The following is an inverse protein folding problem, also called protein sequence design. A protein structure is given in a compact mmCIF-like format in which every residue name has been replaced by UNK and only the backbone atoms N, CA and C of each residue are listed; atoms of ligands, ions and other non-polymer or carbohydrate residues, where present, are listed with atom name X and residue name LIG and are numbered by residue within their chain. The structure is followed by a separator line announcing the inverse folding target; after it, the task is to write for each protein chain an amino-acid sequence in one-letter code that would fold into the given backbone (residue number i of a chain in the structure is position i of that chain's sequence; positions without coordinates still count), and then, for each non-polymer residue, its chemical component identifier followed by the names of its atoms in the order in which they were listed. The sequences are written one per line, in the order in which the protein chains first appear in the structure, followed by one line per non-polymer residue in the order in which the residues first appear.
data_IF_138833004202
#
_entry.id   IF_138833004202
#
_cell.length_a   1.000
_cell.length_b   1.000
_cell.length_c   1.000
_cell.angle_alpha   90.00
_cell.angle_beta   90.00
_cell.angle_gamma   90.00
#
_symmetry.space_group_name_H-M   'P 1'
#
loop_
_entity.id
_entity.type
_entity.pdbx_description
1 polymer ?
#
# COMPACT_ATOMS: atom_id res chain seq x y z
N UNK A 1 -66.60 -19.06 19.37
CA UNK A 1 -66.58 -19.07 17.95
C UNK A 1 -64.78 -18.41 18.06
N UNK A 2 -64.06 -19.55 17.89
CA UNK A 2 -62.43 -19.88 17.94
C UNK A 2 -61.93 -19.84 16.77
N UNK A 3 -61.09 -18.58 16.86
CA UNK A 3 -59.48 -18.72 15.67
C UNK A 3 -58.34 -18.30 16.07
N UNK A 4 -58.07 -19.46 16.79
CA UNK A 4 -56.66 -19.61 16.51
C UNK A 4 -55.69 -18.69 15.79
N UNK A 5 -54.47 -18.06 16.76
CA UNK A 5 -52.96 -17.93 16.74
C UNK A 5 -52.22 -19.38 16.07
N UNK A 6 -51.68 -19.40 15.33
CA UNK A 6 -51.05 -20.54 14.92
C UNK A 6 -49.53 -20.56 15.87
N UNK A 7 -49.22 -21.17 16.48
CA UNK A 7 -47.55 -21.62 16.79
C UNK A 7 -47.00 -22.05 15.49
N UNK A 8 -45.91 -21.00 14.92
CA UNK A 8 -44.74 -22.09 14.03
C UNK A 8 -43.51 -22.21 15.27
N UNK A 9 -43.28 -23.45 15.28
CA UNK A 9 -41.84 -24.21 15.67
C UNK A 9 -40.39 -22.90 15.33
N UNK A 10 -39.86 -22.71 16.48
CA UNK A 10 -38.57 -22.55 16.25
C UNK A 10 -37.53 -23.43 15.56
N UNK A 11 -37.41 -23.80 14.63
CA UNK A 11 -36.25 -24.92 14.52
C UNK A 11 -34.61 -24.21 14.74
N UNK A 12 -34.67 -24.91 15.50
CA UNK A 12 -32.66 -24.92 15.90
C UNK A 12 -31.83 -26.01 15.06
N UNK A 13 -31.34 -25.29 13.94
CA UNK A 13 -31.02 -26.56 13.28
C UNK A 13 -30.05 -25.90 12.16
N UNK A 14 -28.57 -26.31 12.64
CA UNK A 14 -27.35 -26.31 12.50
C UNK A 14 -26.80 -24.32 12.10
N UNK A 15 -25.98 -23.62 13.09
CA UNK A 15 -25.02 -23.13 12.80
C UNK A 15 -23.63 -23.23 13.90
N UNK A 16 -23.60 -24.89 13.25
CA UNK A 16 -22.15 -25.13 13.72
C UNK A 16 -20.84 -25.77 12.69
N UNK A 17 -20.91 -25.35 11.19
CA UNK A 17 -20.29 -25.64 10.27
C UNK A 17 -18.94 -24.39 10.30
N UNK A 18 -18.91 -22.73 11.09
CA UNK A 18 -18.07 -22.18 10.48
C UNK A 18 -17.11 -22.07 11.79
N UNK A 19 -16.99 -23.24 12.91
CA UNK A 19 -15.67 -23.04 13.49
C UNK A 19 -14.47 -23.77 13.22
N UNK A 20 -14.52 -24.89 12.13
CA UNK A 20 -13.75 -26.01 11.70
C UNK A 20 -13.13 -25.61 10.46
N UNK A 21 -13.75 -24.56 10.01
CA UNK A 21 -12.49 -24.32 8.56
C UNK A 21 -11.02 -23.69 8.64
N UNK A 22 -10.80 -22.94 10.02
CA UNK A 22 -9.95 -22.42 9.76
C UNK A 22 -8.70 -23.10 11.16
N UNK A 23 -8.65 -23.55 11.75
CA UNK A 23 -8.21 -24.82 12.56
C UNK A 23 -6.99 -25.16 11.77
N UNK A 24 -7.38 -25.76 10.61
CA UNK A 24 -6.51 -26.22 9.57
C UNK A 24 -5.37 -25.22 8.71
N UNK A 25 -5.26 -24.04 8.75
CA UNK A 25 -4.94 -23.56 8.03
C UNK A 25 -3.55 -23.59 7.68
N UNK A 26 -3.06 -23.72 8.95
CA UNK A 26 -1.46 -23.76 9.21
C UNK A 26 -0.64 -24.67 8.60
N UNK A 27 0.59 -24.93 7.90
CA UNK A 27 1.25 -26.01 7.04
C UNK A 27 0.31 -26.38 5.66
N UNK A 28 -1.00 -25.48 5.19
CA UNK A 28 -1.33 -26.14 4.25
C UNK A 28 -0.25 -25.55 2.81
N UNK A 29 -0.06 -26.32 1.93
CA UNK A 29 0.87 -25.67 1.01
C UNK A 29 -0.27 -25.90 -0.12
N UNK A 30 -0.05 -24.57 -1.21
CA UNK A 30 -1.03 -24.43 -2.13
C UNK A 30 -0.04 -24.19 -3.31
N UNK A 31 -0.27 -25.03 -4.40
CA UNK A 31 0.65 -24.55 -5.74
C UNK A 31 -0.13 -23.32 -6.89
N UNK A 32 0.97 -22.99 -7.60
CA UNK A 32 0.10 -22.09 -8.66
C UNK A 32 -1.07 -22.70 -9.52
N UNK A 33 -2.48 -22.29 -9.23
CA UNK A 33 -3.51 -22.77 -10.90
C UNK A 33 -3.15 -23.15 -11.85
N UNK A 34 -2.43 -21.94 -12.22
CA UNK A 34 -1.99 -21.92 -13.97
C UNK A 34 -0.33 -21.19 -13.75
N UNK A 35 -0.13 -21.36 -14.85
CA UNK A 35 1.27 -20.17 -15.50
C UNK A 35 0.50 -19.35 -16.83
N UNK A 36 1.38 -18.75 -17.13
CA UNK A 36 1.56 -18.11 -18.23
C UNK A 36 2.70 -17.32 -18.76
N UNK A 37 3.31 -17.60 -19.76
CA UNK A 37 4.32 -16.41 -20.40
C UNK A 37 3.95 -15.10 -21.43
N UNK A 38 4.28 -14.42 -20.25
CA UNK A 38 3.97 -12.62 -20.28
C UNK A 38 5.21 -12.14 -21.28
N UNK A 39 4.51 -11.52 -22.70
CA UNK A 39 5.49 -10.79 -23.40
C UNK A 39 5.08 -9.28 -22.66
N UNK A 40 6.66 -8.49 -22.71
CA UNK A 40 6.52 -7.63 -21.84
C UNK A 40 6.38 -6.37 -23.71
N UNK A 41 5.51 -5.20 -23.07
CA UNK A 41 6.06 -4.18 -23.57
C UNK A 41 6.67 -3.53 -23.21
N UNK A 42 7.96 -3.58 -24.19
CA UNK A 42 9.21 -2.80 -23.83
C UNK A 42 9.74 -0.93 -24.20
N UNK A 43 9.67 -0.80 -23.19
CA UNK A 43 10.05 1.44 -22.94
C UNK A 43 11.72 1.21 -23.09
N UNK A 44 12.14 1.75 -24.10
CA UNK A 44 13.57 2.38 -24.07
C UNK A 44 14.03 3.60 -23.26
N UNK A 45 12.83 4.23 -22.80
CA UNK A 45 12.77 5.68 -21.78
C UNK A 45 11.70 5.76 -20.51
N UNK A 46 11.47 6.58 -20.09
CA UNK A 46 10.60 6.75 -19.47
C UNK A 46 9.24 7.30 -19.78
N UNK A 47 9.62 8.40 -20.69
CA UNK A 47 8.70 8.95 -21.14
C UNK A 47 9.17 9.23 -22.72
N UNK A 48 8.50 8.60 -23.33
CA UNK A 48 8.77 9.00 -25.00
C UNK A 48 8.27 10.25 -25.75
N UNK A 49 8.66 10.45 -26.37
CA UNK A 49 8.06 11.81 -26.78
C UNK A 49 6.58 12.09 -27.66
N UNK A 50 5.95 10.84 -27.77
CA UNK A 50 4.65 11.30 -28.28
C UNK A 50 3.95 11.16 -26.76
N UNK A 51 4.42 10.82 -25.35
CA UNK A 51 4.28 10.94 -24.04
C UNK A 51 3.73 12.48 -23.77
N UNK A 52 3.01 12.80 -23.85
CA UNK A 52 3.16 14.75 -23.17
C UNK A 52 3.66 14.55 -22.04
N UNK A 53 4.46 15.06 -21.33
CA UNK A 53 5.54 15.33 -20.65
C UNK A 53 4.01 16.18 -19.08
N UNK A 54 4.27 15.58 -18.00
CA UNK A 54 3.86 16.14 -16.99
C UNK A 54 4.57 16.48 -15.86
N UNK A 55 4.02 17.88 -15.40
CA UNK A 55 5.45 19.07 -14.81
C UNK A 55 4.73 19.01 -13.52
N UNK A 56 5.15 18.47 -12.31
CA UNK A 56 4.33 18.50 -11.36
C UNK A 56 5.40 18.80 -9.85
N UNK A 57 4.79 19.46 -8.80
CA UNK A 57 5.46 19.60 -7.79
C UNK A 57 6.88 20.06 -7.82
N UNK A 58 7.63 19.98 -6.70
CA UNK A 58 9.34 19.92 -6.94
C UNK A 58 9.51 21.31 -5.67
N UNK A 59 10.76 21.77 -5.90
CA UNK A 59 10.66 22.59 -5.08
C UNK A 59 10.78 22.72 -3.34
N UNK A 60 12.00 22.01 -2.82
CA UNK A 60 12.21 21.74 -1.93
C UNK A 60 12.35 22.71 -0.73
N UNK A 61 11.71 22.59 0.25
CA UNK A 61 11.86 24.18 1.23
C UNK A 61 12.16 23.04 2.62
N UNK A 62 12.39 23.98 4.13
CA UNK A 62 12.38 23.42 5.26
C UNK A 62 11.43 23.64 6.24
N UNK A 63 10.61 22.46 6.13
CA UNK A 63 8.87 22.69 7.25
C UNK A 63 9.57 21.62 8.45
N UNK A 64 9.63 22.76 9.70
CA UNK A 64 9.56 22.18 11.03
C UNK A 64 10.90 21.19 11.29
N UNK A 65 12.42 21.93 10.43
CA UNK A 65 13.50 20.99 10.47
C UNK A 65 13.36 19.53 9.60
N UNK A 66 12.24 19.47 8.27
CA UNK A 66 12.18 18.14 7.84
C UNK A 66 12.25 19.12 6.42
N UNK A 67 12.97 18.68 5.07
CA UNK A 67 12.71 18.84 3.96
C UNK A 67 11.37 17.85 3.08
N UNK A 68 10.61 19.20 2.97
CA UNK A 68 9.48 19.09 2.52
C UNK A 68 9.39 19.64 0.91
N UNK A 69 8.63 19.29 0.13
CA UNK A 69 8.29 19.35 -1.17
C UNK A 69 6.66 19.10 -1.90
N UNK A 70 6.06 20.18 -2.37
CA UNK A 70 4.86 19.40 -2.99
C UNK A 70 5.40 18.09 -4.59
N UNK A 71 4.52 17.89 -4.20
CA UNK A 71 4.37 16.35 -5.46
C UNK A 71 3.13 16.47 -6.35
N UNK A 72 2.59 15.92 -7.07
CA UNK A 72 1.42 16.34 -7.81
C UNK A 72 0.44 17.27 -7.45
N UNK A 73 -0.24 18.36 -7.98
CA UNK A 73 -1.22 19.63 -7.82
C UNK A 73 -2.31 19.46 -8.69
N UNK A 74 -2.18 17.74 -9.70
CA UNK A 74 -3.16 17.97 -10.74
C UNK A 74 -4.36 17.24 -10.01
N UNK A 75 -4.41 16.32 -8.55
CA UNK A 75 -5.75 15.92 -8.31
C UNK A 75 -6.85 16.19 -8.09
N UNK A 76 -8.13 15.52 -8.07
CA UNK A 76 -9.08 15.93 -7.18
C UNK A 76 -9.49 14.68 -5.84
N UNK A 77 -10.27 14.41 -5.08
CA UNK A 77 -10.95 13.61 -3.82
C UNK A 77 -9.73 12.80 -3.98
N UNK A 78 -9.55 11.71 -5.37
CA UNK A 78 -9.02 10.60 -4.56
C UNK A 78 -7.44 10.66 -5.52
N UNK A 79 -6.67 11.54 -5.10
CA UNK A 79 -5.03 11.70 -5.70
C UNK A 79 -4.61 10.37 -5.50
N UNK A 80 -4.55 9.56 -4.65
CA UNK A 80 -4.15 8.36 -4.54
C UNK A 80 -2.27 7.89 -4.23
N UNK A 81 -1.82 9.42 -3.99
CA UNK A 81 -0.39 9.05 -3.98
C UNK A 81 0.25 7.79 -3.46
N UNK A 82 1.59 7.50 -4.03
CA UNK A 82 2.24 6.88 -3.68
C UNK A 82 3.72 7.31 -4.33
N UNK A 83 4.48 6.28 -3.41
CA UNK A 83 6.09 7.07 -3.30
C UNK A 83 7.22 5.59 -3.52
N UNK A 84 8.40 5.93 -3.97
CA UNK A 84 9.43 4.73 -4.24
C UNK A 84 10.72 5.65 -4.23
N UNK A 85 11.47 5.39 -3.52
CA UNK A 85 12.53 6.22 -3.33
C UNK A 85 14.28 5.53 -3.46
N UNK A 86 14.62 5.51 -3.98
CA UNK A 86 16.31 4.73 -4.29
C UNK A 86 16.81 5.16 -5.84
N UNK A 87 18.00 4.97 -6.03
CA UNK A 87 19.32 4.90 -7.22
C UNK A 87 19.51 6.68 -7.73
N UNK A 88 19.47 7.47 -6.10
CA UNK A 88 19.17 8.84 -6.30
C UNK A 88 18.02 9.61 -6.53
N UNK A 89 16.53 9.04 -6.57
CA UNK A 89 15.48 9.02 -7.69
C UNK A 89 14.29 9.03 -6.08
N UNK A 90 13.50 10.06 -6.49
CA UNK A 90 12.09 9.54 -5.95
C UNK A 90 11.05 9.59 -6.97
N UNK A 91 10.29 8.40 -6.93
CA UNK A 91 9.19 8.28 -8.12
C UNK A 91 7.80 8.36 -7.23
N UNK A 92 7.27 9.25 -7.86
CA UNK A 92 6.13 9.45 -7.32
C UNK A 92 4.62 9.13 -8.13
N UNK A 93 3.44 8.29 -7.59
CA UNK A 93 2.58 8.08 -8.60
C UNK A 93 1.43 8.63 -7.80
N UNK A 94 0.27 9.07 -8.62
CA UNK A 94 -1.12 9.15 -8.53
C UNK A 94 -2.53 8.66 -9.40
N UNK A 95 -3.49 9.05 -9.32
CA UNK A 95 -4.34 8.49 -10.38
C UNK A 95 -4.54 9.34 -12.00
N UNK A 96 -3.59 10.29 -11.95
CA UNK A 96 -3.04 11.47 -12.82
C UNK A 96 -1.42 10.86 -13.73
N UNK A 97 -0.84 10.58 -13.10
CA UNK A 97 0.25 10.20 -13.49
C UNK A 97 1.17 9.61 -12.88
N UNK A 98 3.02 10.27 -12.93
CA UNK A 98 4.08 9.02 -12.64
C UNK A 98 4.66 10.74 -12.35
N UNK A 99 5.86 10.90 -11.35
CA UNK A 99 6.71 12.01 -11.45
C UNK A 99 7.59 11.47 -10.53
N UNK A 100 8.90 11.69 -11.75
CA UNK A 100 10.38 11.96 -10.79
C UNK A 100 10.72 12.89 -10.35
N UNK A 101 11.85 13.28 -9.30
CA UNK A 101 12.38 14.08 -8.55
C UNK A 101 13.95 13.37 -8.50
N UNK A 102 14.99 14.21 -8.07
CA UNK A 102 16.00 13.71 -7.23
C UNK A 102 15.57 13.85 -5.94
N UNK A 103 16.95 13.46 -5.12
CA UNK A 103 16.50 13.55 -3.63
C UNK A 103 16.38 14.44 -2.72
N UNK A 104 16.94 16.10 -3.53
CA UNK A 104 16.79 17.17 -3.32
C UNK A 104 15.43 17.85 -3.47
N UNK A 105 14.68 17.15 -4.37
CA UNK A 105 13.09 17.74 -4.64
C UNK A 105 13.53 18.23 -6.06
N UNK A 106 14.28 17.97 -6.62
CA UNK A 106 14.10 18.97 -7.72
C UNK A 106 12.90 18.20 -9.02
N UNK A 107 12.61 18.20 -9.74
CA UNK A 107 11.62 18.02 -10.62
C UNK A 107 12.76 17.52 -11.90
N UNK A 108 12.28 15.99 -12.38
CA UNK A 108 13.10 15.69 -13.48
C UNK A 108 12.65 15.43 -14.26
N UNK A 109 11.55 14.59 -14.50
CA UNK A 109 10.58 13.98 -15.90
C UNK A 109 9.22 13.34 -14.94
N UNK A 110 8.65 13.72 -15.99
CA UNK A 110 7.03 12.78 -15.37
C UNK A 110 6.20 12.64 -16.70
N UNK A 111 5.38 11.63 -16.39
CA UNK A 111 4.48 11.11 -17.89
C UNK A 111 3.30 10.67 -17.28
N UNK A 112 1.98 10.57 -17.95
CA UNK A 112 0.71 10.38 -17.71
C UNK A 112 0.66 8.57 -17.54
N UNK A 113 -0.17 7.83 -17.04
CA UNK A 113 -0.35 6.62 -17.07
C UNK A 113 -0.53 5.59 -18.09
N UNK A 114 -1.19 6.65 -19.13
CA UNK A 114 -1.79 6.45 -20.29
C UNK A 114 0.01 5.47 -21.07
N UNK A 115 0.70 6.32 -20.65
CA UNK A 115 2.10 5.95 -21.26
C UNK A 115 2.89 4.56 -21.07
N UNK A 116 1.99 4.31 -20.25
CA UNK A 116 2.51 2.47 -19.55
C UNK A 116 1.36 1.33 -19.57
N UNK A 117 0.58 2.00 -20.85
CA UNK A 117 -0.26 0.59 -21.02
C UNK A 117 -1.73 0.63 -20.39
N UNK A 118 -1.76 2.61 -20.29
CA UNK A 118 -3.15 2.78 -19.22
C UNK A 118 -3.34 1.70 -18.17
N UNK A 119 -4.49 2.73 -17.70
CA UNK A 119 -5.05 1.88 -16.29
C UNK A 119 -4.61 3.13 -15.38
N UNK A 120 -4.21 2.85 -14.58
CA UNK A 120 -5.05 3.55 -12.55
C UNK A 120 -4.68 3.20 -11.46
N UNK A 121 -5.14 4.23 -10.05
CA UNK A 121 -4.85 3.70 -8.82
C UNK A 121 -2.88 2.77 -9.12
N UNK A 122 -2.06 3.31 -9.16
CA UNK A 122 -0.65 2.52 -8.80
C UNK A 122 -0.27 2.21 -7.17
N UNK A 123 0.15 1.47 -7.26
CA UNK A 123 1.16 1.16 -6.05
C UNK A 123 2.58 0.82 -6.80
N UNK A 124 3.15 1.26 -6.19
CA UNK A 124 4.93 1.19 -6.32
C UNK A 124 6.32 0.97 -5.35
N UNK A 125 6.98 0.11 -5.57
CA UNK A 125 8.43 -0.12 -4.35
C UNK A 125 9.37 0.44 -5.36
N UNK A 126 10.41 0.48 -4.35
CA UNK A 126 11.97 0.17 -4.81
C UNK A 126 12.60 -0.96 -4.71
N UNK A 127 12.94 -2.19 -5.38
CA UNK A 127 13.62 -3.43 -4.87
C UNK A 127 14.71 -2.84 -4.62
N UNK A 128 15.36 -2.90 -3.45
CA UNK A 128 17.27 -2.35 -2.91
C UNK A 128 17.96 -3.79 -3.21
N UNK A 129 16.94 -5.01 -3.26
CA UNK A 129 17.45 -5.93 -3.96
C UNK A 129 18.32 -6.09 -5.29
N UNK A 130 17.19 -5.85 -5.88
CA UNK A 130 17.76 -6.06 -7.47
C UNK A 130 18.09 -4.62 -8.25
N UNK A 131 18.23 -3.89 -7.58
CA UNK A 131 18.18 -2.12 -7.51
C UNK A 131 17.24 -1.87 -9.34
N UNK A 132 16.00 -1.84 -8.77
CA UNK A 132 14.78 -1.69 -9.63
C UNK A 132 13.66 -1.08 -9.04
N UNK A 133 13.06 -0.33 -9.71
CA UNK A 133 11.48 0.47 -9.42
C UNK A 133 10.64 -0.15 -10.16
N UNK A 134 9.13 -0.25 -9.46
CA UNK A 134 8.63 -1.01 -9.96
C UNK A 134 7.06 -0.67 -9.58
N UNK A 135 5.88 -1.01 -10.34
CA UNK A 135 4.90 -0.65 -9.88
C UNK A 135 3.47 -1.11 -10.63
N UNK A 136 2.30 -1.28 -10.09
CA UNK A 136 1.32 -1.90 -11.14
C UNK A 136 0.27 -0.55 -11.71
N UNK A 137 -0.70 -0.74 -12.64
CA UNK A 137 -1.19 -0.10 -13.50
C UNK A 137 -2.77 -1.15 -13.45
N UNK A 138 -4.05 -1.04 -12.64
CA UNK A 138 -4.86 -1.41 -12.97
C UNK A 138 -5.76 -0.93 -14.01
N UNK A 139 -6.08 -1.92 -15.06
CA UNK A 139 -7.16 -1.71 -16.68
C UNK A 139 -8.10 -2.26 -16.57
N UNK A 140 -9.26 -1.26 -15.82
CA UNK A 140 -10.07 -2.11 -15.94
C UNK A 140 -11.35 -2.16 -17.30
N UNK A 141 -10.44 -1.19 -18.43
CA UNK A 141 -11.51 -0.72 -19.48
C UNK A 141 -10.63 -1.56 -20.82
N UNK A 142 -9.92 -2.47 -20.31
CA UNK A 142 -9.16 -2.65 -21.46
C UNK A 142 -10.55 -3.97 -22.65
N UNK A 143 -10.24 -3.81 -23.88
CA UNK A 143 -11.20 -3.80 -24.99
C UNK A 143 -11.12 -5.51 -25.12
N UNK A 144 -10.54 -6.59 -24.90
CA UNK A 144 -10.50 -7.50 -24.97
C UNK A 144 -11.06 -8.03 -23.33
N UNK A 145 -11.40 -7.59 -22.52
CA UNK A 145 -11.75 -7.64 -21.12
C UNK A 145 -11.27 -8.34 -20.53
N UNK A 146 -9.69 -8.18 -20.47
CA UNK A 146 -8.90 -9.27 -20.00
C UNK A 146 -8.75 -8.53 -18.49
N UNK A 147 -8.23 -7.50 -18.53
CA UNK A 147 -8.65 -6.34 -17.55
C UNK A 147 -7.29 -6.48 -16.80
N UNK A 148 -6.38 -6.23 -17.70
CA UNK A 148 -5.01 -6.59 -17.06
C UNK A 148 -4.31 -5.62 -16.08
N UNK A 149 -3.60 -6.35 -14.97
CA UNK A 149 -2.97 -5.95 -14.26
C UNK A 149 -1.68 -5.13 -15.17
N UNK A 150 -1.05 -3.99 -15.16
CA UNK A 150 0.16 -3.94 -16.02
C UNK A 150 1.61 -3.47 -14.82
N UNK A 151 2.17 -4.70 -14.95
CA UNK A 151 2.94 -4.65 -13.90
C UNK A 151 4.53 -4.34 -14.66
N UNK A 152 4.94 -2.91 -14.58
CA UNK A 152 6.10 -1.95 -15.15
C UNK A 152 7.03 -2.43 -13.99
N UNK A 153 8.68 -2.72 -14.58
CA UNK A 153 9.71 -2.57 -13.80
C UNK A 153 10.74 -1.95 -14.82
N UNK A 154 11.86 -1.30 -13.77
CA UNK A 154 12.34 -0.33 -14.87
C UNK A 154 13.85 -1.79 -14.67
N UNK A 155 14.59 -1.35 -15.57
CA UNK A 155 15.49 -2.22 -16.10
C UNK A 155 16.88 -1.91 -15.09
N UNK A 156 16.89 -0.76 -13.93
CA UNK A 156 18.03 -0.30 -13.04
C UNK A 156 17.63 0.54 -12.10
N UNK A 157 18.45 0.89 -11.32
CA UNK A 157 18.02 1.99 -10.21
C UNK A 157 18.35 3.71 -10.40
N UNK A 158 18.22 3.70 -11.76
CA UNK A 158 17.36 4.50 -12.63
C UNK A 158 16.24 4.78 -14.00
N UNK A 159 15.48 5.22 -12.92
CA UNK A 159 13.55 5.39 -13.30
C UNK A 159 13.35 6.21 -14.92
N UNK A 160 14.74 7.26 -15.18
CA UNK A 160 13.99 7.73 -16.35
C UNK A 160 14.90 7.04 -17.65
N UNK A 161 15.43 5.56 -17.42
CA UNK A 161 15.49 4.59 -18.45
C UNK A 161 14.48 3.90 -18.91
N UNK A 162 15.00 2.30 -19.30
CA UNK A 162 14.20 1.67 -19.83
C UNK A 162 13.38 0.78 -18.71
N UNK A 163 12.07 0.78 -19.40
CA UNK A 163 11.04 -0.07 -18.74
C UNK A 163 10.51 -1.39 -19.23
N UNK A 164 9.75 -2.11 -18.68
CA UNK A 164 9.51 -3.34 -19.02
C UNK A 164 7.81 -3.68 -18.34
N UNK A 165 6.85 -3.41 -19.31
CA UNK A 165 5.55 -3.41 -18.59
C UNK A 165 4.85 -4.78 -19.06
N UNK A 166 4.49 -5.65 -18.45
CA UNK A 166 3.65 -6.93 -18.26
C UNK A 166 2.15 -7.04 -17.88
N UNK A 167 1.67 -6.77 -19.19
CA UNK A 167 0.23 -6.89 -18.81
C UNK A 167 -0.58 -7.87 -18.58
N UNK A 168 -0.01 -8.34 -17.21
CA UNK A 168 -0.83 -9.71 -16.15
C UNK A 168 -2.56 -9.97 -16.12
N UNK A 169 -3.21 -11.11 -17.20
CA UNK A 169 -4.43 -10.92 -17.33
C UNK A 169 -5.21 -10.96 -15.72
N UNK A 170 -5.97 -10.51 -15.26
CA UNK A 170 -7.13 -10.64 -14.43
C UNK A 170 -8.08 -10.79 -14.40
N UNK A 171 -8.99 -11.59 -15.43
CA UNK A 171 -10.52 -11.45 -15.36
C UNK A 171 -10.99 -11.89 -14.08
N UNK A 172 -12.27 -11.34 -14.40
CA UNK A 172 -13.31 -11.12 -13.52
C UNK A 172 -12.92 -9.95 -11.84
N UNK A 173 -11.27 -9.43 -11.81
CA UNK A 173 -10.46 -9.11 -10.93
C UNK A 173 -11.46 -7.50 -11.11
N UNK A 174 -11.23 -6.97 -9.70
CA UNK A 174 -11.90 -5.24 -9.58
C UNK A 174 -10.85 -4.88 -9.01
N UNK A 175 -11.19 -3.07 -8.66
CA UNK A 175 -9.72 -2.52 -8.22
C UNK A 175 -9.69 -2.76 -6.67
N UNK A 176 -8.63 -2.22 -6.19
CA UNK A 176 -8.23 -2.23 -4.44
C UNK A 176 -7.33 -3.22 -4.41
N UNK A 177 -6.08 -3.89 -5.25
CA UNK A 177 -4.85 -4.62 -5.54
C UNK A 177 -3.71 -4.15 -4.65
N UNK A 178 -3.03 -4.44 -4.44
CA UNK A 178 -1.69 -4.34 -3.83
C UNK A 178 -0.22 -5.16 -4.33
N UNK A 179 0.60 -4.37 -4.26
CA UNK A 179 1.58 -5.04 -5.16
C UNK A 179 3.00 -5.12 -3.83
N UNK A 180 3.94 -5.79 -3.84
CA UNK A 180 4.88 -6.07 -2.78
C UNK A 180 6.24 -6.98 -3.59
N UNK A 181 7.34 -7.44 -2.60
CA UNK A 181 8.18 -7.77 -3.47
C UNK A 181 9.23 -8.28 -2.34
N UNK A 182 10.23 -9.57 -3.06
CA UNK A 182 11.06 -10.08 -1.99
C UNK A 182 12.55 -10.14 -3.11
N UNK A 183 13.54 -10.77 -2.49
CA UNK A 183 14.52 -10.14 -3.76
C UNK A 183 14.48 -10.90 -4.75
N UNK A 184 13.52 -12.28 -4.85
CA UNK A 184 13.22 -12.97 -5.92
C UNK A 184 12.08 -12.97 -6.72
N UNK A 185 11.07 -12.60 -5.91
CA UNK A 185 9.59 -12.41 -6.30
C UNK A 185 8.84 -10.69 -6.51
N UNK A 186 8.49 -10.70 -7.15
CA UNK A 186 7.37 -9.39 -7.60
C UNK A 186 5.74 -10.18 -7.39
N UNK A 187 5.48 -9.93 -6.23
CA UNK A 187 3.80 -10.19 -5.83
C UNK A 187 2.60 -9.37 -6.26
N UNK A 188 1.46 -9.85 -6.58
CA UNK A 188 0.22 -8.91 -6.54
C UNK A 188 -0.97 -9.73 -6.31
N UNK A 189 -1.79 -9.28 -5.09
CA UNK A 189 -3.14 -9.56 -4.97
C UNK A 189 -4.16 -8.94 -4.90
N UNK A 190 -5.20 -9.07 -5.52
CA UNK A 190 -6.67 -8.29 -6.03
C UNK A 190 -7.47 -8.99 -5.90
N UNK A 191 -8.88 -8.73 -5.24
CA UNK A 191 -10.57 -8.61 -5.00
C UNK A 191 -11.17 -8.84 -6.68
N UNK A 192 -11.64 -10.02 -6.54
CA UNK A 192 -12.62 -10.36 -7.71
C UNK A 192 -12.08 -11.48 -8.57
N UNK A 193 -12.71 -12.46 -8.86
CA UNK A 193 -12.42 -13.31 -9.93
C UNK A 193 -11.76 -14.78 -8.82
N UNK A 194 -11.47 -16.15 -10.00
CA UNK A 194 -11.13 -16.91 -8.95
C UNK A 194 -9.76 -17.09 -8.28
N UNK A 195 -8.56 -16.42 -9.19
CA UNK A 195 -7.17 -16.11 -9.18
C UNK A 195 -7.04 -15.10 -8.79
N UNK A 196 -6.79 -14.32 -7.65
CA UNK A 196 -6.94 -13.37 -6.93
C UNK A 196 -5.34 -12.59 -6.23
N UNK A 197 -4.51 -13.55 -6.73
CA UNK A 197 -2.46 -13.11 -6.27
C UNK A 197 -1.76 -14.24 -7.29
N UNK A 198 -1.17 -13.52 -8.14
CA UNK A 198 -0.44 -13.88 -8.66
C UNK A 198 1.43 -13.08 -8.39
N UNK A 199 2.43 -14.25 -8.89
CA UNK A 199 3.53 -13.73 -8.53
C UNK A 199 4.76 -14.36 -10.04
N UNK A 200 5.69 -13.42 -10.40
CA UNK A 200 7.08 -13.18 -10.85
C UNK A 200 8.11 -13.40 -10.61
N UNK A 201 9.32 -13.64 -11.16
CA UNK A 201 10.47 -13.71 -10.48
C UNK A 201 11.09 -12.02 -11.33
N UNK A 202 11.53 -11.56 -10.64
CA UNK A 202 12.20 -9.90 -10.62
C UNK A 202 13.44 -10.14 -11.78
N UNK A 203 13.59 -11.48 -11.62
CA UNK A 203 15.10 -11.67 -12.27
C UNK A 203 14.78 -11.57 -13.82
N UNK A 204 13.39 -12.17 -14.30
CA UNK A 204 13.26 -12.11 -15.52
C UNK A 204 12.23 -10.97 -15.67
N UNK A 205 11.63 -10.33 -14.93
CA UNK A 205 10.89 -9.20 -15.11
C UNK A 205 12.20 -7.65 -15.47
N UNK A 206 13.32 -7.84 -14.99
CA UNK A 206 14.15 -6.70 -15.13
C UNK A 206 15.07 -6.74 -16.10
N UNK A 207 14.46 -8.15 -17.11
CA UNK A 207 15.54 -8.53 -18.59
C UNK A 207 14.71 -7.44 -19.69
N UNK A 208 13.73 -7.48 -19.51
CA UNK A 208 12.72 -7.18 -20.84
C UNK A 208 12.23 -8.13 -21.93
N UNK A 209 12.27 -9.31 -21.36
CA UNK A 209 12.01 -10.51 -22.09
C UNK A 209 10.72 -11.08 -21.61
N UNK A 210 10.38 -11.89 -22.04
CA UNK A 210 8.72 -12.83 -21.52
C UNK A 210 9.19 -13.33 -20.00
N UNK A 211 8.56 -13.43 -19.22
CA UNK A 211 8.72 -13.66 -18.30
C UNK A 211 7.48 -14.22 -17.54
N UNK A 212 7.97 -15.51 -16.39
CA UNK A 212 6.66 -16.23 -16.42
C UNK A 212 5.84 -16.11 -15.23
N UNK A 213 4.46 -15.81 -15.43
CA UNK A 213 3.68 -15.28 -14.08
C UNK A 213 2.91 -16.92 -13.80
N UNK A 214 2.58 -16.70 -12.15
CA UNK A 214 2.12 -18.04 -11.67
C UNK A 214 1.00 -17.47 -10.88
N UNK A 215 -0.45 -17.85 -10.88
CA UNK A 215 -1.18 -17.42 -10.12
C UNK A 215 -1.84 -18.58 -9.00
N UNK A 216 -2.42 -17.92 -7.98
CA UNK A 216 -3.00 -18.57 -7.18
C UNK A 216 -4.67 -18.45 -7.15
N UNK A 217 -5.26 -19.36 -6.57
CA UNK A 217 -7.02 -19.37 -5.89
C UNK A 217 -6.94 -18.80 -4.93
N UNK A 218 -7.49 -17.83 -4.80
CA UNK A 218 -7.70 -17.06 -3.71
C UNK A 218 -6.84 -15.77 -3.26
N UNK A 219 -7.33 -15.47 -2.67
CA UNK A 219 -5.88 -14.04 -2.18
C UNK A 219 -4.71 -14.64 -1.20
N UNK A 220 -3.65 -14.18 -0.92
CA UNK A 220 -2.82 -14.91 -0.03
C UNK A 220 -2.94 -13.95 1.13
N UNK A 221 -3.27 -12.78 0.43
CA UNK A 221 -3.19 -11.54 1.50
C UNK A 221 -2.49 -10.28 0.61
N UNK A 222 -2.44 -9.14 1.34
CA UNK A 222 -1.55 -8.23 0.87
C UNK A 222 -0.11 -8.45 0.91
N UNK A 223 0.23 -8.26 -0.10
CA UNK A 223 1.99 -8.45 -0.38
C UNK A 223 3.26 -7.57 0.30
N UNK A 224 3.91 -8.10 0.80
CA UNK A 224 5.04 -7.39 1.49
C UNK A 224 5.65 -6.74 1.05
N UNK A 225 6.11 -5.80 1.30
CA UNK A 225 7.98 -5.22 1.29
C UNK A 225 8.44 -6.15 1.81
N UNK A 226 9.71 -6.25 1.52
CA UNK A 226 10.29 -7.39 2.07
C UNK A 226 11.81 -7.18 1.37
N UNK A 227 12.52 -6.07 2.92
CA UNK A 227 13.16 -5.49 3.15
C UNK A 227 14.46 -6.28 3.43
N UNK A 228 14.03 -7.29 4.35
CA UNK A 228 15.26 -8.51 4.69
C UNK A 228 15.60 -8.87 3.27
N UNK A 229 16.50 -9.66 4.13
CA UNK A 229 17.94 -10.51 2.16
C UNK A 229 17.42 -11.72 2.25
N UNK A 230 16.04 -11.99 2.14
CA UNK A 230 15.47 -13.48 1.77
C UNK A 230 15.05 -13.28 0.47
N UNK A 231 14.71 -14.44 -0.29
CA UNK A 231 13.78 -14.71 -1.09
C UNK A 231 12.71 -15.19 -1.38
N UNK A 232 12.32 -15.34 0.10
CA UNK A 232 10.96 -15.72 0.11
C UNK A 232 10.21 -14.11 -0.03
N UNK A 233 8.50 -14.17 -0.43
CA UNK A 233 7.80 -13.57 -0.50
C UNK A 233 6.43 -13.62 0.44
N UNK A 234 6.12 -12.73 1.69
CA UNK A 234 5.52 -12.63 2.41
C UNK A 234 4.38 -11.86 2.23
N UNK A 235 2.71 -12.82 2.39
CA UNK A 235 1.31 -11.91 2.28
C UNK A 235 1.25 -11.97 3.79
N UNK A 236 0.29 -10.76 3.87
CA UNK A 236 -0.12 -10.94 5.27
C UNK A 236 -1.78 -10.50 4.99
N UNK A 237 -2.71 -10.95 6.01
CA UNK A 237 -4.14 -10.25 6.11
C UNK A 237 -4.73 -10.79 7.51
N UNK A 238 -5.85 -9.40 8.17
CA UNK A 238 -6.31 -9.68 9.07
C UNK A 238 -7.64 -10.04 9.02
N UNK A 239 -7.49 -11.65 9.60
CA UNK A 239 -8.69 -12.31 8.71
C UNK A 239 -9.59 -12.61 10.37
N UNK A 240 -11.00 -11.41 10.30
CA UNK A 240 -11.53 -11.57 11.40
C UNK A 240 -10.63 -11.83 13.03
N UNK A 241 -10.74 -12.65 13.49
CA UNK A 241 -9.65 -12.79 14.94
C UNK A 241 -8.46 -13.23 14.80
N UNK A 242 -7.51 -13.31 13.79
CA UNK A 242 -6.66 -13.33 13.26
C UNK A 242 -5.37 -13.36 11.88
N UNK A 243 -4.61 -13.19 12.49
CA UNK A 243 -3.28 -12.71 11.48
C UNK A 243 -2.94 -14.39 10.77
N UNK A 244 -3.08 -13.88 9.47
CA UNK A 244 -2.41 -15.16 8.72
C UNK A 244 -1.38 -15.11 7.69
N UNK A 245 -0.28 -15.09 7.88
CA UNK A 245 0.80 -15.18 7.60
C UNK A 245 0.94 -16.07 6.18
N UNK A 246 1.20 -15.70 5.14
CA UNK A 246 1.54 -16.66 3.60
C UNK A 246 2.40 -16.59 3.20
N UNK A 247 3.77 -17.68 3.19
CA UNK A 247 4.90 -17.61 2.31
C UNK A 247 5.08 -18.32 1.29
N UNK A 248 5.49 -17.36 0.14
CA UNK A 248 5.31 -17.77 -1.34
C UNK A 248 7.48 -17.85 -1.16
N UNK A 249 7.60 -19.39 -1.69
CA UNK A 249 9.08 -19.93 -1.66
C UNK A 249 8.98 -20.72 -3.14
N UNK A 250 10.37 -20.67 -3.55
CA UNK A 250 10.61 -21.37 -4.77
C UNK A 250 10.67 -22.88 -4.46
N UNK A 251 9.90 -23.84 -5.12
CA UNK A 251 9.57 -25.19 -4.92
C UNK A 251 10.86 -25.83 -5.79
N UNK A 252 10.98 -27.42 -5.82
CA UNK A 252 12.27 -28.05 -6.30
C UNK A 252 12.12 -28.01 -7.59
N UNK A 253 10.91 -27.68 -8.23
CA UNK A 253 10.88 -27.75 -9.79
C UNK A 253 11.43 -26.32 -10.30
N UNK A 254 11.39 -25.31 -9.11
CA UNK A 254 11.84 -23.75 -9.73
C UNK A 254 10.26 -23.30 -9.62
N UNK A 255 9.43 -23.34 -9.64
CA UNK A 255 7.78 -23.07 -9.53
C UNK A 255 7.68 -22.65 -7.71
N UNK A 256 6.90 -21.39 -8.11
CA UNK A 256 6.63 -20.68 -6.76
C UNK A 256 5.52 -21.83 -5.97
N UNK A 257 5.62 -21.78 -4.31
CA UNK A 257 4.38 -22.58 -3.86
C UNK A 257 4.53 -21.45 -2.35
N UNK A 258 3.27 -21.72 -2.04
CA UNK A 258 2.54 -20.80 -1.38
C UNK A 258 2.11 -21.49 0.01
N UNK A 259 2.62 -21.28 1.46
CA UNK A 259 2.71 -21.98 2.10
C UNK A 259 1.93 -20.90 3.16
N UNK A 260 0.95 -21.29 4.09
CA UNK A 260 0.04 -20.79 5.37
C UNK A 260 1.13 -21.21 6.57
N UNK A 261 2.44 -20.11 6.81
CA UNK A 261 2.98 -20.47 8.06
C UNK A 261 2.76 -19.48 9.47
N UNK A 262 1.53 -19.13 9.37
CA UNK A 262 0.79 -18.57 10.48
C UNK A 262 -0.47 -18.45 10.48
N UNK A 263 -1.43 -18.92 11.54
CA UNK A 263 -2.75 -18.51 11.71
C UNK A 263 -2.93 -18.39 12.96
N UNK A 264 -2.26 -16.92 13.49
CA UNK A 264 -2.37 -17.13 14.61
C UNK A 264 -3.44 -15.73 15.59
N UNK A 265 -4.48 -15.95 16.39
CA UNK A 265 -5.43 -14.94 17.13
C UNK A 265 -4.73 -13.74 17.78
N UNK A 266 -5.37 -13.11 17.34
CA UNK A 266 -4.20 -11.45 17.01
C UNK A 266 -4.90 -10.71 18.32
N UNK A 267 -6.07 -11.07 18.72
CA UNK A 267 -6.81 -10.47 19.82
C UNK A 267 -6.45 -8.26 20.12
N UNK A 268 -6.24 -7.95 19.01
CA UNK A 268 -6.48 -6.84 18.88
C UNK A 268 -8.28 -6.26 19.18
N UNK A 269 -7.58 -5.60 20.29
CA UNK A 269 -9.25 -5.02 20.85
C UNK A 269 -9.80 -3.72 20.40
N UNK A 270 -9.25 -3.31 19.00
CA UNK A 270 -9.69 -2.12 17.97
C UNK A 270 -9.72 -2.41 16.83
N UNK A 271 -10.84 -2.81 16.38
CA UNK A 271 -10.44 -4.12 14.92
C UNK A 271 -11.80 -2.83 14.12
N UNK A 272 -12.95 -2.28 14.47
CA UNK A 272 -13.41 -1.50 14.12
C UNK A 272 -13.52 -0.53 13.07
N UNK A 273 -13.92 -0.78 11.77
CA UNK A 273 -13.84 0.39 10.84
C UNK A 273 -13.66 1.68 11.28
N UNK A 274 -12.94 2.72 11.01
CA UNK A 274 -12.76 3.82 11.50
C UNK A 274 -14.33 4.97 10.76
N UNK A 275 -14.61 5.96 11.62
CA UNK A 275 -15.87 6.49 11.13
C UNK A 275 -15.21 7.51 10.25
N UNK A 276 -16.58 8.21 9.63
CA UNK A 276 -16.08 9.43 8.93
C UNK A 276 -15.65 10.59 9.82
N UNK A 277 -15.02 11.66 9.25
CA UNK A 277 -14.40 12.40 9.69
C UNK A 277 -14.63 13.69 9.28
N UNK A 278 -15.05 14.70 9.67
CA UNK A 278 -15.22 16.39 9.54
C UNK A 278 -14.30 17.41 9.31
N UNK A 279 -14.84 18.20 8.63
CA UNK A 279 -13.74 19.01 8.42
C UNK A 279 -14.20 20.56 8.26
N UNK A 280 -13.42 21.59 8.39
CA UNK A 280 -14.05 22.72 8.63
C UNK A 280 -14.75 23.25 7.56
N UNK A 281 -15.70 24.41 7.98
CA UNK A 281 -16.45 25.00 7.21
C UNK A 281 -17.51 24.48 6.21
N UNK A 282 -17.67 23.23 6.72
CA UNK A 282 -18.52 22.34 6.11
C UNK A 282 -19.39 21.52 7.05
N UNK A 283 -20.82 20.93 6.92
CA UNK A 283 -21.14 19.58 7.49
C UNK A 283 -20.67 18.51 6.53
N UNK A 284 -19.63 18.32 5.85
CA UNK A 284 -19.83 17.27 4.46
C UNK A 284 -18.30 16.63 5.16
N UNK A 285 -18.75 15.25 6.10
CA UNK A 285 -17.60 14.48 6.27
C UNK A 285 -16.41 13.88 5.37
N UNK A 286 -15.33 13.23 5.76
CA UNK A 286 -14.39 12.91 4.81
C UNK A 286 -14.36 11.10 5.25
N UNK A 287 -13.65 10.32 3.85
CA UNK A 287 -13.70 9.13 4.46
C UNK A 287 -12.25 9.12 5.32
N UNK A 288 -11.93 8.03 6.31
CA UNK A 288 -10.78 7.85 7.16
C UNK A 288 -9.98 7.26 6.70
N UNK A 289 -9.96 6.09 5.68
CA UNK A 289 -9.13 4.85 5.54
C UNK A 289 -9.70 3.53 5.93
N UNK A 290 -8.97 2.72 5.95
CA UNK A 290 -9.65 1.29 6.16
C UNK A 290 -8.85 0.50 7.41
N UNK A 291 -9.42 -0.45 7.99
CA UNK A 291 -8.98 -1.43 9.06
C UNK A 291 -8.02 -2.04 8.56
N UNK A 292 -7.85 -2.28 6.93
CA UNK A 292 -7.14 -3.79 6.95
C UNK A 292 -5.68 -2.74 5.88
N UNK A 293 -4.41 -2.87 6.60
CA UNK A 293 -3.62 -2.49 6.15
C UNK A 293 -3.21 -2.30 4.86
N UNK A 294 -2.49 -1.12 4.95
CA UNK A 294 -2.17 -1.10 3.08
C UNK A 294 -0.73 -0.50 3.49
N UNK A 295 0.45 -1.03 2.63
CA UNK A 295 2.00 -0.98 3.02
C UNK A 295 2.55 -1.46 4.20
N UNK A 296 3.09 -3.05 3.24
CA UNK A 296 3.30 -3.97 4.75
C UNK A 296 4.89 -3.53 4.62
N UNK A 297 5.64 -3.56 5.40
CA UNK A 297 6.73 -3.91 5.20
C UNK A 297 7.64 -5.46 6.13
N UNK A 298 8.69 -6.15 5.89
CA UNK A 298 9.03 -6.94 6.55
C UNK A 298 10.50 -6.67 6.50
N UNK A 299 10.77 -6.32 7.92
CA UNK A 299 12.02 -5.64 8.57
C UNK A 299 12.11 -6.19 9.94
N UNK A 300 13.78 -6.89 9.82
CA UNK A 300 14.22 -7.77 11.12
C UNK A 300 13.21 -8.60 11.66
N UNK A 301 12.83 -9.86 10.71
CA UNK A 301 12.07 -10.98 10.97
C UNK A 301 10.58 -10.19 11.65
N UNK A 302 10.34 -8.98 11.23
CA UNK A 302 8.43 -8.35 11.51
C UNK A 302 8.31 -8.00 10.64
N UNK A 303 7.04 -8.26 10.05
CA UNK A 303 6.05 -7.62 9.44
C UNK A 303 5.23 -6.57 10.40
N UNK A 304 5.66 -5.04 9.65
CA UNK A 304 5.16 -3.86 9.99
C UNK A 304 3.83 -3.57 9.70
N UNK A 305 2.89 -2.85 9.89
CA UNK A 305 2.18 -2.14 9.08
C UNK A 305 1.32 -1.04 10.35
N UNK A 306 0.62 0.06 9.91
CA UNK A 306 -0.31 0.46 10.39
C UNK A 306 -1.84 0.33 9.82
N UNK A 307 -2.75 0.77 10.11
CA UNK A 307 -4.57 1.13 9.58
C UNK A 307 -5.18 2.01 11.08
N UNK A 308 -5.94 2.36 9.87
CA UNK A 308 -7.16 3.63 10.36
C UNK A 308 -8.34 2.09 11.20
N UNK A 309 -8.57 3.03 12.74
CA UNK A 309 -9.30 2.29 13.51
C UNK A 309 -10.75 3.51 14.20
N UNK A 310 -11.45 3.14 14.41
CA UNK A 310 -12.54 3.55 15.13
C UNK A 310 -11.52 4.06 16.66
N UNK A 311 -11.69 5.06 17.51
CA UNK A 311 -11.29 5.20 18.76
C UNK A 311 -11.77 6.32 19.46
N UNK A 312 -13.04 6.23 20.54
CA UNK A 312 -14.18 6.73 20.95
C UNK A 312 -14.90 7.56 20.05
N UNK A 313 -14.92 7.53 18.83
CA UNK A 313 -15.85 7.99 17.93
C UNK A 313 -15.08 9.05 17.04
N UNK A 314 -13.55 8.63 17.21
CA UNK A 314 -12.82 9.34 16.44
C UNK A 314 -12.22 8.65 15.30
N UNK A 315 -11.28 8.81 13.94
CA UNK A 315 -10.40 7.91 13.37
C UNK A 315 -9.40 8.40 14.05
N UNK A 316 -8.11 7.25 14.05
CA UNK A 316 -7.07 7.00 14.78
C UNK A 316 -6.65 6.04 14.71
N UNK A 317 -4.94 6.14 14.63
CA UNK A 317 -3.91 5.26 13.61
C UNK A 317 -3.41 4.34 14.66
N UNK A 318 -3.47 3.24 14.54
CA UNK A 318 -3.07 1.95 15.20
C UNK A 318 -1.52 1.35 14.30
N UNK A 319 -0.92 0.80 15.22
CA UNK A 319 0.22 0.56 14.54
C UNK A 319 0.83 -0.46 15.37
N UNK A 320 1.81 -1.89 14.51
CA UNK A 320 2.09 -3.26 15.08
C UNK A 320 3.46 -3.53 14.53
N UNK A 321 4.57 -4.21 15.07
CA UNK A 321 5.02 -4.90 14.61
C UNK A 321 4.77 -6.75 14.90
N UNK A 322 4.93 -7.46 14.25
CA UNK A 322 4.38 -8.53 14.27
C UNK A 322 5.42 -9.86 13.49
N UNK A 323 6.00 -10.61 14.65
CA UNK A 323 6.80 -11.82 13.99
C UNK A 323 6.02 -12.76 13.22
N UNK A 324 6.77 -13.37 12.41
CA UNK A 324 6.36 -13.87 11.50
C UNK A 324 5.43 -15.48 11.83
N UNK A 325 5.48 -15.35 13.17
CA UNK A 325 4.73 -16.64 13.69
C UNK A 325 3.37 -16.18 14.15
N UNK A 326 3.07 -14.72 13.51
CA UNK A 326 1.77 -13.84 14.06
C UNK A 326 2.02 -13.11 15.61
N UNK A 327 3.28 -13.47 16.13
CA UNK A 327 3.20 -13.20 17.72
C UNK A 327 3.32 -11.33 17.77
N UNK A 328 2.58 -10.49 18.08
CA UNK A 328 2.45 -8.83 18.36
C UNK A 328 3.92 -8.68 19.09
N UNK A 329 4.76 -8.18 18.69
CA UNK A 329 5.96 -7.59 19.94
C UNK A 329 5.58 -6.17 19.82
N UNK A 330 5.05 -5.73 19.87
CA UNK A 330 4.41 -4.30 19.98
C UNK A 330 3.41 -3.29 19.23
N UNK A 331 2.71 -2.84 20.14
CA UNK A 331 1.25 -1.97 18.95
C UNK A 331 1.08 -1.09 19.86
N UNK A 332 1.42 0.71 19.02
CA UNK A 332 1.14 1.46 19.14
C UNK A 332 -0.11 1.89 18.78
N UNK A 333 -0.38 3.56 19.36
CA UNK A 333 -2.06 4.51 19.14
C UNK A 333 -1.29 5.59 18.79
N UNK A 334 -2.05 6.38 17.82
CA UNK A 334 -1.79 7.73 18.05
C UNK A 334 -3.73 8.16 17.73
N UNK A 335 -4.09 9.08 19.00
CA UNK A 335 -5.21 9.32 18.98
C UNK A 335 -5.92 10.56 19.33
N UNK A 336 -6.86 11.34 19.08
CA UNK A 336 -6.89 12.93 19.76
C UNK A 336 -8.08 12.21 20.16
N UNK A 337 -8.75 13.00 21.54
CA UNK A 337 -9.91 13.50 21.42
C UNK A 337 -10.67 14.39 20.58
N UNK A 338 -9.75 15.28 19.80
CA UNK A 338 -10.24 16.78 19.02
C UNK A 338 -9.88 16.55 17.73
N UNK A 339 -9.24 15.23 17.38
CA UNK A 339 -9.05 15.38 15.88
C UNK A 339 -9.31 14.16 15.51
N UNK A 340 -9.60 13.74 14.03
CA UNK A 340 -8.97 12.89 13.49
C UNK A 340 -7.87 12.18 13.15
N UNK A 341 -7.20 11.13 12.69
CA UNK A 341 -6.35 10.82 12.43
C UNK A 341 -6.66 9.59 11.07
N UNK A 342 -5.93 10.08 9.47
CA UNK A 342 -6.67 9.13 8.53
C UNK A 342 -5.46 8.79 7.50
N UNK A 343 -6.08 7.90 7.04
CA UNK A 343 -4.88 7.58 5.92
C UNK A 343 -3.73 7.11 5.88
N UNK A 344 -3.34 6.06 7.08
CA UNK A 344 -1.75 6.07 7.65
C UNK A 344 -1.50 5.17 6.50
N UNK A 345 0.17 4.77 6.66
CA UNK A 345 1.22 4.55 5.96
C UNK A 345 2.66 4.34 6.83
N UNK A 346 2.70 3.27 7.32
CA UNK A 346 4.26 3.43 7.48
C UNK A 346 5.69 2.97 7.04
N UNK A 347 6.84 2.92 7.40
CA UNK A 347 7.77 2.85 6.92
C UNK A 347 9.06 2.53 8.03
N UNK A 348 10.06 1.43 8.18
CA UNK A 348 10.82 1.26 9.13
C UNK A 348 12.23 1.04 8.37
N UNK A 349 13.06 1.41 9.05
CA UNK A 349 14.35 1.17 8.53
C UNK A 349 15.39 -0.16 8.82
N UNK A 350 16.22 -0.22 8.72
CA UNK A 350 17.16 -1.46 9.23
C UNK A 350 17.63 -1.59 10.22
N UNK A 351 17.13 -0.23 11.28
CA UNK A 351 17.53 -0.01 12.83
C UNK A 351 16.51 -0.22 13.96
N UNK A 352 15.43 -1.11 12.60
CA UNK A 352 14.10 -0.73 13.34
C UNK A 352 13.41 1.17 13.85
N UNK A 353 14.31 1.95 13.38
CA UNK A 353 12.84 3.13 13.41
C UNK A 353 12.36 3.23 12.79
N UNK A 354 11.08 4.04 12.89
CA UNK A 354 9.62 4.21 12.38
C UNK A 354 9.25 5.18 11.83
N UNK A 355 8.53 5.61 10.88
CA UNK A 355 7.72 6.29 10.44
C UNK A 355 6.80 5.85 10.46
N UNK A 356 5.66 6.63 10.81
CA UNK A 356 3.84 6.74 10.31
C UNK A 356 3.66 8.23 9.81
N UNK A 357 3.68 8.13 8.43
CA UNK A 357 2.54 8.94 8.14
C UNK A 357 1.17 9.05 8.03
N UNK A 358 0.21 10.26 8.46
CA UNK A 358 -1.08 10.20 8.32
C UNK A 358 -1.75 11.74 7.84
N UNK A 359 -2.77 11.93 8.00
CA UNK A 359 -3.43 12.96 7.41
C UNK A 359 -4.47 13.47 9.04
N UNK A 360 -4.46 14.89 9.39
CA UNK A 360 -4.94 15.38 10.28
C UNK A 360 -6.52 15.75 10.20
N UNK A 361 -7.79 15.88 9.92
CA UNK A 361 -8.56 16.71 9.93
C UNK A 361 -9.67 17.19 11.20
N UNK A 362 -10.36 17.90 11.66
CA UNK A 362 -11.32 18.10 12.45
C UNK A 362 -12.44 18.92 11.92
N UNK A 363 -13.63 19.50 12.75
CA UNK A 363 -13.91 20.64 12.52
C UNK A 363 -13.76 21.98 12.29
N UNK A 364 -12.66 22.54 12.78
CA UNK A 364 -11.52 23.63 12.74
C UNK A 364 -10.39 23.30 11.98
N UNK A 365 -10.36 22.83 11.06
CA UNK A 365 -9.17 22.61 10.51
C UNK A 365 -9.15 21.77 8.66
N UNK A 366 -8.69 21.82 7.93
CA UNK A 366 -8.96 21.26 6.52
C UNK A 366 -7.77 19.86 7.08
N UNK A 367 -8.50 19.34 5.58
CA UNK A 367 -7.05 17.75 5.77
C UNK A 367 -5.83 18.28 5.41
N UNK A 368 -4.94 18.14 6.42
CA UNK A 368 -3.43 18.23 6.23
C UNK A 368 -2.24 17.39 6.81
N UNK A 369 -1.47 17.12 6.13
CA UNK A 369 -0.67 16.50 6.19
C UNK A 369 0.71 16.05 7.52
N UNK A 370 0.54 14.90 8.34
CA UNK A 370 1.31 15.15 9.39
C UNK A 370 2.02 13.54 9.35
N UNK A 371 3.33 13.04 10.16
CA UNK A 371 3.72 11.99 10.44
C UNK A 371 4.25 11.85 12.04
N UNK A 372 4.24 11.00 12.28
CA UNK A 372 5.34 10.75 13.81
C UNK A 372 6.30 9.52 13.49
N UNK A 373 7.27 10.17 14.31
CA UNK A 373 8.26 8.88 14.34
C UNK A 373 8.91 8.56 15.42
N UNK A 374 9.82 7.04 15.78
CA UNK A 374 10.73 6.80 16.80
C UNK A 374 11.47 6.06 16.44
N UNK A 375 12.34 5.88 17.29
CA UNK A 375 13.85 5.38 17.09
C UNK A 375 13.46 3.40 17.95
N UNK A 376 14.36 2.83 17.27
CA UNK A 376 14.39 1.31 17.80
C UNK A 376 14.39 1.21 19.57
N UNK A 377 15.03 2.57 20.26
CA UNK A 377 15.26 2.36 21.46
C UNK A 377 14.20 2.94 22.27
N UNK A 378 13.27 3.57 21.74
CA UNK A 378 12.02 4.17 22.50
C UNK A 378 11.35 3.26 22.91
N UNK A 379 10.65 3.54 23.97
CA UNK A 379 9.82 2.67 25.03
C UNK A 379 8.69 1.98 23.82
N UNK A 380 8.79 0.67 24.03
CA UNK A 380 8.11 -0.41 23.05
C UNK A 380 6.40 0.32 22.75
N UNK A 381 5.30 0.53 21.71
CA UNK A 381 3.87 1.34 21.93
C UNK A 381 4.41 2.31 21.53
N UNK A 382 5.36 3.27 22.03
CA UNK A 382 5.19 4.76 21.95
C UNK A 382 5.82 5.52 20.58
N UNK A 383 5.31 6.39 19.79
CA UNK A 383 5.88 7.13 19.33
C UNK A 383 6.54 8.59 20.00
N UNK A 384 7.53 9.40 19.31
CA UNK A 384 7.34 10.72 19.64
C UNK A 384 6.61 12.18 19.12
N UNK A 385 6.58 13.01 18.59
CA UNK A 385 5.83 14.36 18.32
C UNK A 385 5.10 13.76 16.60
N UNK A 386 4.40 14.21 17.47
CA UNK A 386 3.04 14.55 15.73
C UNK A 386 3.73 16.35 15.09
N UNK A 387 4.73 15.66 13.51
CA UNK A 387 5.07 16.54 13.38
C UNK A 387 4.02 17.41 12.00
N UNK A 388 3.47 18.84 11.94
CA UNK A 388 3.51 18.93 10.23
C UNK A 388 3.73 18.73 9.25
N UNK A 389 3.54 18.67 8.22
CA UNK A 389 4.03 19.15 7.17
C UNK A 389 3.02 19.73 6.34
N UNK A 390 2.28 20.44 7.01
CA UNK A 390 1.74 21.55 5.80
C UNK A 390 0.26 21.45 6.62
N UNK A 391 -0.51 22.82 6.19
CA UNK A 391 -2.07 23.04 6.23
C UNK A 391 -2.40 22.94 5.20
N UNK A 392 -3.53 21.92 5.32
CA UNK A 392 -4.91 22.36 3.97
C UNK A 392 -5.80 23.40 4.09
N UNK A 393 -6.35 23.82 2.94
CA UNK A 393 -6.42 25.59 2.61
C UNK A 393 -8.44 25.27 2.31
N UNK A 394 -8.64 24.20 1.88
CA UNK A 394 -10.33 24.40 1.81
C UNK A 394 -11.00 23.09 1.43
N UNK A 395 -12.59 23.50 1.94
CA UNK A 395 -13.33 21.85 2.41
C UNK A 395 -13.52 21.10 1.47
N UNK A 396 -13.01 19.66 1.24
CA UNK A 396 -13.59 18.20 0.06
C UNK A 396 -14.58 18.30 -0.30
N UNK A 397 -15.23 18.58 -1.41
CA UNK A 397 -16.81 18.08 -1.45
C UNK A 397 -17.77 17.10 -1.20
N UNK A 398 -17.15 15.90 -1.14
CA UNK A 398 -17.70 14.43 -0.48
C UNK A 398 -16.54 13.20 0.27
N UNK A 399 -17.62 12.44 0.78
CA UNK A 399 -16.51 11.53 1.38
C UNK A 399 -15.95 10.57 0.76
N UNK A 400 -15.45 10.79 -0.21
CA UNK A 400 -14.47 9.83 -0.66
C UNK A 400 -13.49 10.71 -1.01
N UNK A 401 -12.46 10.77 0.06
CA UNK A 401 -10.73 11.18 -0.13
C UNK A 401 -9.98 9.48 -0.18
N UNK A 402 -9.25 10.43 -0.75
CA UNK A 402 -7.56 9.13 -1.54
C UNK A 402 -7.32 8.12 -0.49
N UNK A 403 -7.88 7.01 -1.10
CA UNK A 403 -7.64 5.88 -0.24
C UNK A 403 -6.13 5.13 -0.12
N UNK A 404 -5.52 5.95 -0.56
CA UNK A 404 -3.73 5.75 -0.02
C UNK A 404 -2.75 6.64 0.65
N UNK A 405 -1.94 6.90 1.03
CA UNK A 405 -0.77 7.35 1.30
C UNK A 405 0.44 6.58 1.30
N UNK A 406 1.66 6.63 1.12
CA UNK A 406 2.90 6.46 1.19
C UNK A 406 3.69 6.52 2.15
N UNK A 407 4.56 5.28 2.81
CA UNK A 407 5.48 5.71 3.65
C UNK A 407 6.36 4.61 2.96
N UNK A 408 8.07 4.92 2.84
CA UNK A 408 8.90 3.88 2.26
C UNK A 408 10.77 4.35 2.97
N UNK A 409 10.58 3.11 2.87
CA UNK A 409 12.55 3.26 3.21
C UNK A 409 13.52 4.12 2.14
N UNK A 410 14.37 4.55 1.95
CA UNK A 410 15.53 4.60 1.09
C UNK A 410 16.11 4.06 0.52
N UNK A 411 15.89 3.34 -0.64
CA UNK A 411 16.64 2.12 -0.92
C UNK A 411 18.29 2.45 -0.87
N UNK A 412 18.43 3.45 -1.40
CA UNK A 412 20.38 3.29 -1.11
C UNK A 412 21.39 3.38 0.18
N UNK A 413 20.51 3.87 1.45
CA UNK A 413 20.92 4.11 2.67
C UNK A 413 20.38 3.09 3.69
N UNK A 414 19.19 2.79 3.68
CA UNK A 414 18.33 1.92 3.95
C UNK A 414 18.16 2.14 5.90
N UNK A 415 18.01 3.91 5.69
CA UNK A 415 18.35 4.60 7.04
C UNK A 415 17.24 5.18 7.09
N UNK A 416 17.22 6.31 6.14
CA UNK A 416 16.46 7.73 6.01
C UNK A 416 15.13 6.57 5.50
N UNK A 417 14.10 7.63 6.05
CA UNK A 417 12.18 7.17 5.63
C UNK A 417 11.96 8.41 4.57
N UNK A 418 10.63 8.11 4.14
CA UNK A 418 10.03 8.97 2.88
C UNK A 418 8.80 8.98 3.80
N UNK A 419 7.99 9.78 3.68
CA UNK A 419 6.43 9.98 4.27
C UNK A 419 5.73 10.84 2.27
N UNK A 420 4.67 10.30 1.89
CA UNK A 420 3.59 10.97 0.94
C UNK A 420 2.35 11.21 1.33
N UNK A 421 2.02 12.09 1.78
CA UNK A 421 0.23 12.60 2.51
C UNK A 421 -0.28 13.29 1.21
N UNK A 422 -1.87 13.12 1.17
CA UNK A 422 -2.35 14.10 0.34
C UNK A 422 -2.98 15.37 1.51
N UNK A 423 -2.98 16.54 0.71
CA UNK A 423 -3.44 17.68 1.55
C UNK A 423 -4.67 18.22 0.11
N UNK A 424 -5.69 19.20 1.17
CA UNK A 424 -6.64 19.96 0.12
C UNK A 424 -6.14 21.67 -0.15
N UNK A 425 -6.15 21.72 -1.18
CA UNK A 425 -6.31 23.13 -1.88
C UNK A 425 -7.30 24.10 -1.39
N UNK A 426 -7.32 25.04 -1.74
CA UNK A 426 -8.27 26.30 -1.83
C UNK A 426 -9.33 26.04 -2.59
N UNK A 427 -9.24 25.27 -3.66
CA UNK A 427 -10.58 24.62 -3.97
C UNK A 427 -11.09 23.45 -3.49
N UNK A 428 -10.76 22.46 -2.63
CA UNK A 428 -11.19 21.54 -1.94
C UNK A 428 -10.56 20.07 -2.35
N UNK A 429 -9.99 20.28 -3.15
CA UNK A 429 -8.99 19.74 -4.32
C UNK A 429 -7.90 18.73 -3.30
N UNK A 430 -7.13 17.49 -4.20
CA UNK A 430 -6.68 17.11 -3.13
C UNK A 430 -5.12 17.07 -4.25
N UNK A 431 -4.06 17.61 -3.09
CA UNK A 431 -2.36 17.63 -3.84
C UNK A 431 -1.58 16.88 -2.95
N UNK A 432 -0.38 16.93 -3.23
CA UNK A 432 0.47 15.49 -2.38
C UNK A 432 1.70 16.68 -1.80
N UNK A 433 1.87 16.02 -0.56
CA UNK A 433 3.16 16.88 -0.45
C UNK A 433 4.15 15.72 0.37
N UNK A 434 5.07 15.72 0.07
CA UNK A 434 6.60 14.48 0.19
C UNK A 434 7.56 15.56 0.73
N UNK A 435 7.71 14.20 2.08
CA UNK A 435 8.75 14.84 3.15
C UNK A 435 10.17 13.19 3.10
N UNK A 436 11.17 14.00 3.32
CA UNK A 436 12.28 13.20 4.27
C UNK A 436 12.35 13.33 5.25
N UNK A 437 12.54 11.90 5.52
CA UNK A 437 12.77 12.02 7.11
C UNK A 437 14.44 11.47 8.08
N UNK A 438 15.31 11.70 8.00
CA UNK A 438 16.15 11.67 7.72
C UNK A 438 16.98 10.77 9.56
N UNK A 439 17.52 9.67 9.60
CA UNK A 439 18.11 9.29 10.59
C UNK A 439 19.19 8.60 10.70
N UNK A 440 19.85 8.86 11.74
CA UNK A 440 21.36 8.40 12.01
C UNK A 440 21.87 7.50 11.68
#
# INVERSE_FOLDING_TARGET
MMKIKNIATLSFSVLFMGLNAVIGQEGKSMHASRSEVIQPIVKSEFRATSCPQRIEGGGAQMVNGYQVFPGAKDGNRQVDPQIAVGGGYVLHGTNKGLVIYDKEGNYIDGASQNCFNKGIDPKMFFDPHNNVFGFDLWNPWDKEKKKPVNIAVSKSDNPTKEWFVYPVPAPNGRDGGGIGFSKKWIGYSFPGGEERTFVLKTKEAKKGKEATVYHFKGSLGHPVFTQDKTNDLYFFKIDRDRFIITKVTEGKNGEPVAEVVSAKAHNLGRIQYPPKSPQKNTDQVTASGDRNPKNLVLQNDCIWFSHAINHNGRAAVQWHQVKLDGTIVQTGLIASPETSYIQTTIAVNKNNDVVIGFQETNENMYISPRFAYRYSNDPLGSIREIISAGEGKGATDGVSWGDYSGSVIDGDNLKDLWTIQSITNEEGRGETVIVKVPFE
#
